data_IF_101889775666
#
_entry.id   IF_101889775666
#
_cell.length_a   1.000
_cell.length_b   1.000
_cell.length_c   1.000
_cell.angle_alpha   90.00
_cell.angle_beta   90.00
_cell.angle_gamma   90.00
#
_symmetry.space_group_name_H-M   'P 1'
#
loop_
_entity.id
_entity.type
_entity.pdbx_description
1 polymer ?
#
# COMPACT_ATOMS: atom_id res chain seq x y z
N UNK A 1 22.30 -25.59 18.57
CA UNK A 1 21.57 -25.70 17.43
C UNK A 1 20.51 -26.17 17.20
N UNK A 2 19.65 -26.78 18.14
CA UNK A 2 18.08 -26.97 18.27
C UNK A 2 17.22 -24.99 18.73
N UNK A 3 17.58 -24.28 19.19
CA UNK A 3 17.32 -23.46 19.43
C UNK A 3 17.82 -21.99 17.85
N UNK A 4 18.29 -22.21 17.32
CA UNK A 4 18.66 -21.36 15.54
C UNK A 4 17.40 -21.86 15.00
N UNK A 5 17.49 -22.95 14.70
CA UNK A 5 16.15 -23.48 14.18
C UNK A 5 14.81 -23.48 14.90
N UNK A 6 14.60 -23.38 15.67
CA UNK A 6 13.30 -22.99 16.56
C UNK A 6 12.83 -22.09 16.17
N UNK A 7 14.10 -20.64 16.34
CA UNK A 7 13.66 -19.60 16.13
C UNK A 7 13.61 -19.13 14.78
N UNK A 8 14.11 -19.98 13.83
CA UNK A 8 14.14 -19.69 12.33
C UNK A 8 12.64 -20.08 12.32
N UNK A 9 12.16 -21.43 12.64
CA UNK A 9 11.02 -21.89 12.32
C UNK A 9 9.73 -21.01 12.72
N UNK A 10 9.50 -20.65 14.05
CA UNK A 10 8.59 -19.66 14.74
C UNK A 10 8.96 -18.64 13.95
N UNK A 11 9.75 -17.65 13.79
CA UNK A 11 9.80 -16.72 12.92
C UNK A 11 9.32 -17.01 11.35
N UNK A 12 9.60 -18.09 10.29
CA UNK A 12 8.79 -18.20 9.32
C UNK A 12 7.30 -18.44 9.65
N UNK A 13 7.15 -18.86 10.50
CA UNK A 13 5.56 -18.94 10.69
C UNK A 13 4.95 -17.73 10.68
N UNK A 14 5.78 -17.24 12.11
CA UNK A 14 5.21 -15.55 12.60
C UNK A 14 4.89 -14.78 11.06
N UNK A 15 5.94 -14.82 9.78
CA UNK A 15 6.00 -13.86 9.17
C UNK A 15 5.63 -14.24 7.48
N UNK A 16 5.16 -16.17 7.46
CA UNK A 16 4.87 -16.65 6.18
C UNK A 16 3.56 -16.09 5.93
N UNK A 17 2.31 -15.54 6.71
CA UNK A 17 1.44 -15.15 5.61
C UNK A 17 1.70 -13.53 5.26
N UNK A 18 1.91 -12.85 5.90
CA UNK A 18 2.71 -11.38 5.15
C UNK A 18 3.58 -11.80 4.12
N UNK A 19 4.90 -12.02 4.19
CA UNK A 19 5.22 -12.80 3.50
C UNK A 19 4.85 -13.27 1.55
N UNK A 20 3.86 -14.25 1.60
CA UNK A 20 3.02 -15.01 0.64
C UNK A 20 2.31 -13.95 0.08
N UNK A 21 1.92 -12.98 1.06
CA UNK A 21 1.35 -11.96 0.43
C UNK A 21 2.13 -10.85 -0.37
N UNK A 22 3.31 -10.50 0.22
CA UNK A 22 4.41 -9.12 -0.37
C UNK A 22 5.09 -10.11 -1.20
N UNK A 23 5.35 -10.95 -1.61
CA UNK A 23 5.71 -11.41 -2.54
C UNK A 23 5.04 -11.65 -3.60
N UNK A 24 3.75 -11.91 -3.81
CA UNK A 24 2.38 -12.43 -4.77
C UNK A 24 2.18 -10.82 -5.22
N UNK A 25 2.38 -10.09 -4.49
CA UNK A 25 1.59 -8.08 -4.56
C UNK A 25 3.38 -7.97 -5.15
N UNK A 26 4.41 -8.27 -4.65
CA UNK A 26 5.59 -7.36 -5.05
C UNK A 26 5.38 -8.27 -6.59
N UNK A 27 5.24 -9.10 -7.25
CA UNK A 27 5.50 -9.85 -8.17
C UNK A 27 4.63 -9.23 -9.32
N UNK A 28 3.29 -9.05 -8.77
CA UNK A 28 2.44 -8.46 -9.51
C UNK A 28 2.44 -7.23 -10.68
N UNK A 29 2.38 -6.01 -9.85
CA UNK A 29 2.47 -4.75 -9.79
C UNK A 29 3.74 -3.84 -8.93
N UNK A 30 4.21 -2.99 -9.65
CA UNK A 30 4.79 -2.05 -8.71
C UNK A 30 4.23 -0.65 -8.02
N UNK A 31 2.54 -0.57 -9.18
CA UNK A 31 1.62 0.33 -8.39
C UNK A 31 1.25 -0.18 -6.66
N UNK A 32 1.17 -1.61 -6.73
CA UNK A 32 1.02 -2.16 -4.97
C UNK A 32 1.79 -1.93 -4.13
N UNK A 33 2.89 -1.77 -4.42
CA UNK A 33 3.67 -1.52 -3.23
C UNK A 33 3.94 -0.59 -2.74
N UNK A 34 3.91 0.49 -3.80
CA UNK A 34 3.75 1.96 -2.88
C UNK A 34 2.68 1.81 -1.61
N UNK A 35 1.01 1.37 -2.28
CA UNK A 35 0.05 1.14 -1.32
C UNK A 35 0.68 0.42 -0.47
N UNK A 36 0.74 -0.68 -0.41
CA UNK A 36 1.79 -1.59 1.39
C UNK A 36 2.86 -0.59 1.89
N UNK A 37 4.00 -0.09 1.32
CA UNK A 37 4.89 1.06 2.14
C UNK A 37 4.38 1.89 2.62
N UNK A 38 3.01 2.54 2.19
CA UNK A 38 2.59 4.14 2.57
C UNK A 38 1.22 3.52 3.88
N UNK A 39 0.26 2.34 3.43
CA UNK A 39 0.02 1.57 4.71
C UNK A 39 0.76 1.40 5.96
N UNK A 40 2.00 0.33 5.62
CA UNK A 40 3.20 0.23 6.53
C UNK A 40 3.48 1.69 7.21
N UNK A 41 3.71 2.85 6.69
CA UNK A 41 4.45 3.95 7.16
C UNK A 41 2.97 4.93 8.33
N UNK A 42 1.74 4.74 7.51
CA UNK A 42 0.86 5.50 8.56
C UNK A 42 0.36 4.43 9.84
N UNK A 43 1.05 3.04 9.70
CA UNK A 43 0.91 2.51 10.87
C UNK A 43 1.95 2.94 11.98
N UNK A 44 3.61 2.82 11.30
CA UNK A 44 4.03 3.62 12.20
C UNK A 44 3.75 5.06 12.75
N UNK A 45 3.41 5.92 11.94
CA UNK A 45 2.42 7.26 12.36
C UNK A 45 1.70 6.93 13.48
N UNK A 46 0.93 6.06 13.51
CA UNK A 46 -0.24 5.71 14.42
C UNK A 46 0.24 5.39 15.51
N UNK A 47 1.22 4.13 16.07
CA UNK A 47 2.27 3.72 17.21
C UNK A 47 3.06 5.05 17.57
N UNK A 48 3.56 5.67 16.96
CA UNK A 48 3.81 7.40 17.45
C UNK A 48 2.72 7.98 18.40
N UNK A 49 2.01 8.07 17.74
CA UNK A 49 0.76 8.99 17.97
C UNK A 49 0.31 8.22 19.32
N UNK A 50 0.14 7.22 19.14
CA UNK A 50 -0.17 6.24 20.36
C UNK A 50 0.28 5.87 21.47
N UNK A 51 2.08 6.26 20.98
CA UNK A 51 3.25 6.74 22.15
C UNK A 51 2.90 7.65 22.80
N UNK A 52 2.92 9.18 22.17
CA UNK A 52 2.27 10.35 22.54
C UNK A 52 1.36 10.32 23.30
N UNK A 53 0.59 9.96 22.95
CA UNK A 53 -0.98 9.53 23.78
C UNK A 53 -1.18 9.63 25.26
N UNK A 54 0.03 8.27 25.61
CA UNK A 54 0.54 8.37 26.89
C UNK A 54 1.61 9.04 27.54
N UNK A 55 2.31 9.75 27.47
CA UNK A 55 2.95 10.92 27.92
C UNK A 55 2.03 11.94 28.83
N UNK A 56 1.20 12.32 28.67
CA UNK A 56 0.37 12.83 29.76
C UNK A 56 -0.13 11.73 31.18
N UNK A 57 -0.60 10.45 30.73
CA UNK A 57 -0.47 9.80 31.53
C UNK A 57 -0.35 9.76 33.01
N UNK A 58 -0.85 9.91 34.27
CA UNK A 58 -0.02 9.95 35.56
C UNK A 58 -0.23 8.38 36.30
N UNK A 59 1.47 7.99 36.72
CA UNK A 59 1.90 6.92 37.13
C UNK A 59 0.60 6.03 38.20
N UNK A 60 0.11 6.75 38.61
CA UNK A 60 -1.44 6.16 39.61
C UNK A 60 -1.92 5.65 38.99
N UNK A 61 -2.02 5.61 37.90
CA UNK A 61 -3.20 5.04 37.05
C UNK A 61 -2.90 4.09 35.86
N UNK A 62 -1.71 3.47 36.05
CA UNK A 62 -0.97 2.07 35.06
C UNK A 62 -1.61 1.07 35.52
N UNK A 63 -1.70 0.51 36.54
CA UNK A 63 -2.26 -0.84 37.32
C UNK A 63 -2.69 -0.89 36.66
N UNK A 64 -3.79 -0.50 35.85
CA UNK A 64 -5.06 -1.38 34.84
C UNK A 64 -4.77 -1.34 33.69
N UNK A 65 -4.32 -2.30 33.32
CA UNK A 65 -4.09 -2.81 31.97
C UNK A 65 -5.00 -2.37 30.74
N UNK A 66 -6.33 -2.02 30.86
CA UNK A 66 -7.48 -1.65 30.04
C UNK A 66 -7.32 -0.62 29.90
N UNK A 67 -6.75 0.45 30.78
CA UNK A 67 -6.67 1.92 30.58
C UNK A 67 -5.26 2.23 29.22
N UNK A 68 -4.54 1.22 28.95
CA UNK A 68 -3.53 1.22 28.02
C UNK A 68 -3.92 0.72 26.40
N UNK A 69 -5.15 0.02 26.75
CA UNK A 69 -5.58 -0.75 25.62
C UNK A 69 -6.79 0.06 24.78
N UNK A 70 -7.34 0.65 25.40
CA UNK A 70 -8.65 1.50 25.01
C UNK A 70 -8.35 2.57 23.76
N UNK A 71 -7.30 3.52 24.19
CA UNK A 71 -6.57 4.77 23.40
C UNK A 71 -5.73 4.41 22.40
N UNK A 72 -4.85 2.65 22.36
CA UNK A 72 -4.26 2.59 21.74
C UNK A 72 -5.16 2.55 20.08
N UNK A 73 -5.83 1.27 20.41
CA UNK A 73 -7.02 0.72 19.64
C UNK A 73 -7.64 1.93 19.01
N UNK A 74 -8.38 2.71 19.83
CA UNK A 74 -8.74 4.02 18.89
C UNK A 74 -8.06 4.61 18.13
N UNK A 75 -6.63 5.30 18.84
CA UNK A 75 -5.84 5.62 17.81
C UNK A 75 -5.46 4.64 16.27
N UNK A 76 -5.08 3.46 16.34
CA UNK A 76 -5.11 2.78 15.71
C UNK A 76 -6.31 2.82 14.16
N UNK A 77 -7.48 2.64 15.09
CA UNK A 77 -8.42 2.71 14.07
C UNK A 77 -8.75 4.19 13.51
N UNK A 78 -8.29 5.03 14.19
CA UNK A 78 -8.37 6.53 13.27
C UNK A 78 -7.35 6.89 12.68
N UNK A 79 -6.28 6.02 13.00
CA UNK A 79 -5.54 5.91 11.42
C UNK A 79 -5.49 5.12 9.98
N UNK A 80 -5.86 4.26 10.71
CA UNK A 80 -6.68 3.50 9.63
C UNK A 80 -8.03 4.13 8.40
N UNK A 81 -8.93 4.85 9.37
CA UNK A 81 -9.82 5.93 8.79
C UNK A 81 -9.56 6.66 8.01
N UNK A 82 -8.71 7.29 8.42
CA UNK A 82 -7.77 8.44 8.06
C UNK A 82 -6.67 8.11 6.52
N UNK A 83 -6.32 6.62 6.73
CA UNK A 83 -5.47 6.18 5.42
C UNK A 83 -6.39 6.17 4.16
N UNK A 84 -8.03 5.70 4.83
CA UNK A 84 -8.77 5.18 3.87
C UNK A 84 -8.79 6.73 3.19
N UNK A 85 -9.51 7.45 4.09
CA UNK A 85 -10.01 8.52 3.40
C UNK A 85 -8.89 9.54 2.52
N UNK A 86 -7.68 8.89 2.96
CA UNK A 86 -6.53 10.09 2.22
C UNK A 86 -6.31 9.07 0.82
N UNK A 87 -6.59 7.52 0.86
CA UNK A 87 -6.29 6.77 -0.21
C UNK A 87 -7.59 6.84 -1.41
N UNK A 88 -9.17 7.54 -1.05
CA UNK A 88 -10.04 7.80 -1.65
C UNK A 88 -10.39 9.06 -2.18
N UNK A 89 -9.00 10.26 -1.58
CA UNK A 89 -9.11 11.30 -2.03
C UNK A 89 -7.54 11.40 -3.04
N UNK A 90 -6.69 10.67 -3.04
CA UNK A 90 -6.04 10.29 -3.79
C UNK A 90 -6.53 9.93 -5.47
N UNK A 91 -7.48 8.80 -5.66
CA UNK A 91 -8.01 8.15 -6.16
C UNK A 91 -8.92 9.54 -6.46
N UNK A 92 -9.40 10.04 -6.56
CA UNK A 92 -10.21 11.34 -6.77
C UNK A 92 -9.41 12.07 -7.41
N UNK A 93 -8.31 12.41 -6.84
CA UNK A 93 -6.91 13.38 -7.84
C UNK A 93 -7.03 13.26 -8.84
N UNK A 94 -6.57 11.60 -9.04
CA UNK A 94 -5.64 10.76 -9.79
C UNK A 94 -6.66 11.03 -11.13
N UNK A 95 -7.93 10.51 -10.48
CA UNK A 95 -9.16 10.39 -11.51
C UNK A 95 -8.82 12.09 -12.53
N UNK A 96 -9.18 12.85 -11.78
CA UNK A 96 -9.20 14.09 -12.51
C UNK A 96 -8.26 14.76 -12.96
N UNK A 97 -7.01 14.08 -12.92
CA UNK A 97 -5.66 14.70 -13.59
C UNK A 97 -5.82 14.00 -14.88
N UNK A 98 -6.47 12.82 -15.22
CA UNK A 98 -6.47 11.63 -15.85
C UNK A 98 -7.77 12.29 -17.31
N UNK A 99 -8.76 13.01 -16.77
CA UNK A 99 -10.16 13.41 -17.45
C UNK A 99 -9.44 15.17 -17.58
N UNK A 100 -8.24 15.46 -16.93
CA UNK A 100 -7.88 16.65 -17.33
C UNK A 100 -6.80 16.84 -18.80
N UNK A 101 -6.01 15.46 -18.95
CA UNK A 101 -4.89 15.55 -19.73
C UNK A 101 -5.48 14.57 -20.55
N UNK A 102 -6.53 14.41 -21.06
CA UNK A 102 -7.42 13.55 -22.10
C UNK A 102 -8.74 14.84 -22.73
N UNK A 103 -8.84 15.85 -21.91
CA UNK A 103 -9.35 16.98 -22.67
C UNK A 103 -8.47 17.96 -23.24
N UNK A 104 -7.44 18.12 -22.95
CA UNK A 104 -6.42 19.16 -23.07
C UNK A 104 -6.08 18.62 -24.44
N UNK A 105 -6.15 16.84 -24.58
CA UNK A 105 -4.96 16.31 -25.89
C UNK A 105 -6.62 16.13 -27.26
N UNK A 106 -7.86 16.00 -26.75
CA UNK A 106 -8.80 16.66 -27.56
C UNK A 106 -8.82 18.27 -27.82
N UNK A 107 -8.72 19.19 -27.13
CA UNK A 107 -8.50 20.50 -27.56
C UNK A 107 -7.41 20.74 -28.65
N UNK A 108 -6.15 19.73 -28.31
CA UNK A 108 -4.94 20.13 -29.12
C UNK A 108 -5.07 19.41 -30.69
N UNK A 109 -5.96 18.58 -30.66
CA UNK A 109 -6.11 17.46 -31.73
C UNK A 109 -7.13 18.27 -32.46
N UNK A 110 -8.68 19.17 -31.95
CA UNK A 110 -8.81 19.85 -32.78
C UNK A 110 -8.96 20.95 -33.20
N UNK A 111 -7.51 21.75 -32.61
CA UNK A 111 -7.00 22.60 -33.08
C UNK A 111 -6.02 22.53 -34.13
N UNK A 112 -5.45 21.72 -34.24
CA UNK A 112 -4.60 21.00 -35.16
C UNK A 112 -5.27 20.23 -36.20
N UNK A 113 -6.48 19.85 -36.14
CA UNK A 113 -7.34 19.26 -37.25
C UNK A 113 -8.06 21.04 -38.05
N UNK A 114 -8.18 21.91 -37.08
CA UNK A 114 -8.86 23.20 -37.99
C UNK A 114 -7.44 23.64 -38.67
N UNK A 115 -6.27 23.83 -37.99
CA UNK A 115 -5.01 24.19 -38.46
C UNK A 115 -4.62 23.70 -39.99
N UNK A 116 -4.77 22.33 -40.14
CA UNK A 116 -4.98 21.33 -41.35
C UNK A 116 -5.83 22.12 -42.88
N UNK A 117 -6.59 21.90 -41.90
CA UNK A 117 -8.48 22.85 -42.92
C UNK A 117 -7.75 23.89 -43.33
N UNK A 118 -7.40 24.72 -42.40
CA UNK A 118 -6.89 26.23 -42.79
C UNK A 118 -6.13 26.06 -44.52
N UNK A 119 -5.02 25.43 -44.02
CA UNK A 119 -3.91 25.00 -44.67
C UNK A 119 -4.49 24.55 -45.74
N UNK A 120 -5.07 23.37 -45.70
CA UNK A 120 -5.82 22.67 -47.29
C UNK A 120 -6.32 23.89 -48.05
N UNK A 121 -7.06 24.89 -47.16
CA UNK A 121 -8.42 25.94 -48.06
C UNK A 121 -7.61 26.86 -48.62
N UNK A 122 -6.40 27.50 -47.96
CA UNK A 122 -5.36 28.32 -48.64
C UNK A 122 -4.68 27.87 -49.89
N UNK A 123 -4.39 26.16 -49.67
CA UNK A 123 -3.37 25.40 -51.25
C UNK A 123 -4.58 25.40 -51.52
N UNK A 124 -5.92 25.50 -52.22
CA UNK A 124 -6.98 25.17 -53.32
C UNK A 124 -7.06 26.47 -53.76
N UNK A 125 -6.49 27.54 -53.12
CA UNK A 125 -6.76 29.11 -54.05
C UNK A 125 -5.57 29.09 -55.29
N UNK A 126 -4.30 28.85 -54.92
CA UNK A 126 -3.34 28.61 -56.03
C UNK A 126 -3.66 27.05 -56.13
N UNK A 127 -3.37 26.99 -57.46
CA UNK A 127 -3.53 25.76 -58.47
C UNK A 127 -2.84 24.53 -58.23
N UNK A 128 -3.33 23.57 -58.18
CA UNK A 128 -2.86 22.29 -58.66
C UNK A 128 -3.46 20.98 -58.40
N UNK A 129 -4.46 20.22 -59.59
CA UNK A 129 -4.62 19.06 -59.38
C UNK A 129 -3.37 18.45 -59.64
N UNK A 130 -3.32 17.61 -58.16
CA UNK A 130 -2.29 16.30 -58.63
C UNK A 130 -2.01 15.88 -57.36
N UNK A 131 -2.07 14.10 -57.18
CA UNK A 131 -1.89 13.42 -55.90
C UNK A 131 -2.58 13.37 -54.60
N UNK A 132 -3.72 12.58 -54.10
CA UNK A 132 -4.25 11.72 -53.47
C UNK A 132 -3.51 11.13 -53.14
N UNK A 133 -2.39 11.12 -52.54
CA UNK A 133 -1.77 9.44 -51.81
C UNK A 133 -2.58 9.35 -50.16
N UNK A 134 -3.11 8.96 -49.78
CA UNK A 134 -3.98 8.20 -48.79
C UNK A 134 -2.77 7.72 -48.35
N UNK A 135 -2.48 8.06 -47.13
CA UNK A 135 -1.04 8.03 -45.97
C UNK A 135 -2.32 8.02 -44.91
N UNK A 136 -3.79 7.08 -44.48
CA UNK A 136 -4.05 6.27 -43.32
C UNK A 136 -2.98 5.92 -42.34
N UNK A 137 -2.26 6.68 -41.84
CA UNK A 137 -1.54 6.15 -40.70
C UNK A 137 -2.73 6.15 -39.50
N UNK A 138 -2.85 4.96 -38.90
CA UNK A 138 -4.00 4.54 -38.08
C UNK A 138 -3.75 5.18 -37.01
N UNK A 139 -3.77 6.19 -36.40
CA UNK A 139 -3.63 6.61 -34.52
C UNK A 139 -4.30 6.25 -33.84
N UNK A 140 -3.77 4.90 -33.68
CA UNK A 140 -4.45 4.14 -32.46
C UNK A 140 -4.58 4.90 -31.34
N UNK A 141 -5.91 4.96 -31.05
CA UNK A 141 -5.62 6.66 -29.39
C UNK A 141 -5.08 5.97 -28.10
N UNK A 142 -4.41 7.40 -27.82
CA UNK A 142 -4.04 7.01 -26.46
C UNK A 142 -4.54 6.23 -25.17
N UNK A 143 -5.71 6.08 -25.25
CA UNK A 143 -6.89 5.88 -24.71
C UNK A 143 -6.26 4.62 -24.43
N UNK A 144 -5.28 3.57 -24.35
CA UNK A 144 -5.09 2.68 -23.80
C UNK A 144 -4.08 2.95 -22.64
N UNK A 145 -3.36 3.36 -22.49
CA UNK A 145 -2.55 3.87 -21.61
C UNK A 145 -3.24 4.32 -19.97
N UNK A 146 -4.22 5.68 -20.36
CA UNK A 146 -5.16 5.85 -18.93
C UNK A 146 -6.20 4.89 -19.10
N UNK A 147 -6.48 3.60 -19.57
CA UNK A 147 -7.58 2.99 -19.41
C UNK A 147 -6.38 1.59 -18.91
N UNK A 148 -5.33 1.48 -19.12
CA UNK A 148 -4.83 0.60 -18.57
C UNK A 148 -4.23 1.56 -16.76
N UNK A 149 -4.02 2.33 -16.86
CA UNK A 149 -3.87 2.63 -15.09
C UNK A 149 -4.70 2.55 -14.35
N UNK A 150 -6.14 3.07 -14.92
CA UNK A 150 -7.49 2.73 -14.21
C UNK A 150 -7.49 0.91 -14.24
N UNK A 151 -7.61 0.41 -15.34
CA UNK A 151 -7.83 -1.20 -15.57
C UNK A 151 -6.70 -1.67 -13.79
N UNK A 152 -5.64 -0.89 -13.59
CA UNK A 152 -4.27 -1.89 -13.40
C UNK A 152 -5.03 -1.95 -11.81
N UNK A 153 -5.60 -0.89 -11.12
CA UNK A 153 -6.23 -0.57 -9.11
C UNK A 153 -6.89 -1.11 -9.72
N UNK A 154 -7.22 -2.39 -8.93
CA UNK A 154 -8.64 -3.33 -8.45
C UNK A 154 -8.47 -2.81 -6.76
N UNK A 155 -9.58 -2.22 -6.49
CA UNK A 155 -9.98 -1.58 -5.56
C UNK A 155 -9.57 -2.81 -4.11
N UNK A 156 -10.11 -4.02 -4.83
CA UNK A 156 -9.87 -5.02 -3.61
C UNK A 156 -8.23 -5.50 -3.78
N UNK A 157 -7.62 -5.61 -4.75
CA UNK A 157 -5.81 -5.52 -4.68
C UNK A 157 -5.27 -4.52 -3.65
N UNK A 158 -6.07 -3.25 -3.94
CA UNK A 158 -5.59 -2.01 -3.06
C UNK A 158 -5.88 -1.92 -1.48
N UNK A 159 -7.39 -2.60 -1.42
CA UNK A 159 -7.45 -2.99 -0.44
C UNK A 159 -6.99 -3.85 0.65
N UNK A 160 -6.37 -5.42 0.42
CA UNK A 160 -5.63 -6.22 0.64
C UNK A 160 -4.03 -5.63 0.87
N UNK A 161 -3.52 -5.16 -0.49
CA UNK A 161 -2.38 -4.32 -0.05
C UNK A 161 -1.95 -3.67 1.33
N UNK A 162 -3.64 -2.70 1.53
CA UNK A 162 -3.18 -1.63 2.33
C UNK A 162 -3.07 -2.62 3.59
N UNK A 163 -4.15 -3.69 3.96
CA UNK A 163 -4.00 -4.64 4.82
C UNK A 163 -2.51 -5.22 5.01
N UNK A 164 -2.14 -5.73 4.18
CA UNK A 164 -0.39 -5.96 4.09
C UNK A 164 0.30 -5.20 4.81
N UNK A 165 -0.03 -4.53 4.26
CA UNK A 165 1.25 -3.00 4.65
C UNK A 165 0.92 -2.79 6.46
N UNK A 166 -0.36 -3.01 6.85
CA UNK A 166 -0.29 -2.90 8.38
C UNK A 166 0.02 -3.59 8.74
N UNK A 167 -0.71 -5.26 8.55
CA UNK A 167 -0.79 -6.37 9.66
C UNK A 167 0.81 -6.65 9.36
N UNK A 168 1.76 -6.41 8.50
CA UNK A 168 3.09 -6.90 8.26
C UNK A 168 3.88 -5.85 9.63
N UNK A 169 3.84 -4.36 9.05
CA UNK A 169 4.05 -3.75 10.69
C UNK A 169 3.88 -4.14 12.00
N UNK A 170 2.78 -4.28 12.18
CA UNK A 170 2.16 -4.63 13.19
C UNK A 170 3.29 -5.77 14.22
N UNK A 171 3.41 -6.77 12.98
CA UNK A 171 3.94 -7.99 12.81
C UNK A 171 5.60 -7.92 13.57
N UNK A 172 5.79 -7.29 12.79
CA UNK A 172 7.26 -6.18 12.78
C UNK A 172 7.46 -6.02 14.41
N UNK A 173 6.73 -5.66 14.78
CA UNK A 173 6.52 -4.54 15.73
C UNK A 173 6.45 -5.37 17.02
N UNK A 174 5.59 -6.65 16.89
CA UNK A 174 4.87 -7.01 18.25
C UNK A 174 6.28 -8.31 18.42
N UNK A 175 6.21 -9.00 17.33
CA UNK A 175 7.25 -10.52 16.83
C UNK A 175 8.50 -10.13 16.64
N UNK A 176 8.85 -9.04 15.89
CA UNK A 176 10.12 -8.73 15.92
C UNK A 176 11.10 -8.39 16.82
N UNK A 177 10.14 -7.46 18.23
CA UNK A 177 11.05 -6.79 19.17
C UNK A 177 10.94 -8.20 20.25
N UNK A 178 10.49 -9.14 20.03
CA UNK A 178 10.92 -10.33 20.84
C UNK A 178 11.52 -11.73 20.11
N UNK A 179 11.84 -11.15 18.94
CA UNK A 179 12.89 -12.52 18.21
C UNK A 179 14.27 -11.33 18.61
N UNK A 180 14.22 -9.90 18.73
CA UNK A 180 15.42 -9.51 18.93
C UNK A 180 16.20 -9.16 20.12
N UNK A 181 14.52 -9.57 21.51
CA UNK A 181 15.37 -9.83 22.70
C UNK A 181 15.85 -11.04 22.83
N UNK A 182 15.50 -12.21 22.28
CA UNK A 182 15.86 -13.71 22.10
C UNK A 182 16.74 -14.04 21.21
N UNK A 183 17.32 -13.08 20.14
CA UNK A 183 18.60 -13.75 19.30
C UNK A 183 19.73 -13.92 19.67
N UNK A 184 20.01 -13.27 20.92
CA UNK A 184 21.25 -13.69 21.70
C UNK A 184 21.32 -14.32 22.26
N UNK A 185 19.96 -14.74 23.16
CA UNK A 185 20.15 -15.69 24.44
C UNK A 185 20.17 -17.85 23.85
N UNK A 186 20.72 -18.24 25.04
CA UNK A 186 21.19 -19.23 24.61
C UNK A 186 19.62 -20.65 25.30
N UNK A 187 18.92 -19.86 25.98
CA UNK A 187 17.81 -20.35 26.57
C UNK A 187 16.63 -19.95 25.94
N UNK A 188 15.16 -21.02 25.92
CA UNK A 188 14.12 -20.10 25.53
C UNK A 188 13.01 -19.63 26.75
N UNK A 189 12.55 -18.76 26.33
CA UNK A 189 11.84 -18.33 26.93
C UNK A 189 10.12 -19.35 27.26
N UNK A 190 10.10 -19.62 29.04
CA UNK A 190 8.52 -20.35 29.01
C UNK A 190 7.96 -19.23 30.00
N UNK A 191 6.99 -18.82 29.65
CA UNK A 191 5.83 -18.92 30.12
C UNK A 191 5.08 -19.25 31.87
N UNK A 192 4.90 -18.81 32.98
CA UNK A 192 4.55 -19.72 34.03
C UNK A 192 3.35 -19.93 33.75
N UNK A 193 2.54 -19.66 32.83
CA UNK A 193 1.09 -19.91 32.76
C UNK A 193 0.95 -21.11 31.30
N UNK A 194 2.00 -21.55 31.07
CA UNK A 194 2.13 -22.38 30.33
C UNK A 194 3.56 -22.67 30.00
N UNK A 195 4.29 -23.99 30.97
CA UNK A 195 5.67 -24.19 30.74
C UNK A 195 5.46 -25.26 29.39
N UNK A 196 4.64 -26.23 28.49
CA UNK A 196 4.58 -26.64 27.98
C UNK A 196 4.79 -26.19 26.36
N UNK A 197 4.75 -24.84 26.21
CA UNK A 197 5.10 -24.27 24.97
C UNK A 197 5.98 -23.51 25.16
N UNK A 198 7.06 -22.81 24.36
CA UNK A 198 7.99 -21.89 24.73
C UNK A 198 7.08 -20.61 23.89
N UNK A 199 7.38 -19.30 24.91
CA UNK A 199 6.55 -18.06 24.73
C UNK A 199 6.67 -17.71 22.68
N UNK A 200 8.23 -18.00 22.69
CA UNK A 200 8.55 -17.75 21.23
C UNK A 200 7.31 -18.29 19.64
N UNK A 201 7.27 -19.30 20.21
CA UNK A 201 6.17 -20.39 19.28
C UNK A 201 4.75 -19.70 19.67
N UNK A 202 3.80 -19.64 20.69
CA UNK A 202 2.83 -18.79 21.41
C UNK A 202 2.56 -17.20 20.59
N UNK A 203 3.93 -16.70 21.04
CA UNK A 203 3.84 -15.42 20.25
C UNK A 203 3.56 -15.79 18.21
N UNK A 204 4.47 -16.48 17.96
CA UNK A 204 4.31 -16.88 16.89
C UNK A 204 3.26 -17.09 16.14
N UNK A 205 2.26 -18.16 16.88
CA UNK A 205 1.08 -18.60 16.84
C UNK A 205 -0.16 -17.26 16.31
N UNK A 206 0.28 -16.21 17.07
CA UNK A 206 -0.55 -14.98 17.63
C UNK A 206 -0.56 -14.32 16.61
N UNK A 207 0.75 -14.11 16.51
CA UNK A 207 1.45 -13.24 15.07
C UNK A 207 0.86 -13.48 13.46
N UNK A 208 0.73 -15.00 13.48
CA UNK A 208 0.10 -15.41 12.53
C UNK A 208 -1.26 -15.25 12.24
N UNK A 209 -1.88 -14.90 13.35
CA UNK A 209 -3.60 -15.04 13.47
C UNK A 209 -3.99 -13.78 13.15
N UNK A 210 -3.08 -12.47 13.50
CA UNK A 210 -3.52 -10.79 13.21
C UNK A 210 -2.62 -10.46 11.89
N UNK A 211 -2.17 -11.24 11.26
CA UNK A 211 -1.26 -10.81 10.17
C UNK A 211 -2.14 -10.59 9.14
#
# INVERSE_FOLDING_TARGET
>A
MTTAALTAGCALLAFSPTLCLLFHLAYSKANLIIIITTSAFAYLVSTVVSSLLWLPVPASSRDNPYILMFPSIAAQFVTRAGFVWLYHKVEHSVERSIRRHERSEERARAEAAAARRRRRRVSSTEGDANNASDDDAEDEPPASESSKLRLELNDWSSSLAAGTGYGGMHIIFLYGTLLASEANNVGTLYQPSCEVMPSLANSAVISHLFS
#
